data_IF_600565772839
#
_entry.id   IF_600565772839
#
_cell.length_a   1.000
_cell.length_b   1.000
_cell.length_c   1.000
_cell.angle_alpha   90.00
_cell.angle_beta   90.00
_cell.angle_gamma   90.00
#
_symmetry.space_group_name_H-M   'P 1'
#
loop_
_entity.id
_entity.type
_entity.pdbx_description
1 polymer ?
#
# COMPACT_ATOMS: atom_id res chain seq x y z
N UNK A 1 5.93 -0.69 -24.93
CA UNK A 1 6.69 -1.42 -23.94
C UNK A 1 5.30 -1.93 -23.28
N UNK A 2 4.18 -2.81 -23.74
CA UNK A 2 3.58 -3.47 -22.35
C UNK A 2 4.68 -4.27 -22.15
N UNK A 3 4.25 -4.47 -20.15
CA UNK A 3 5.31 -5.40 -19.64
C UNK A 3 3.94 -6.48 -19.46
N UNK A 4 3.76 -7.16 -20.43
CA UNK A 4 2.24 -8.13 -20.23
C UNK A 4 2.54 -9.30 -19.51
N UNK A 5 3.09 -9.25 -18.85
CA UNK A 5 3.55 -10.57 -18.07
C UNK A 5 2.27 -11.11 -17.63
N UNK A 6 1.43 -12.13 -18.95
CA UNK A 6 0.73 -13.10 -18.45
C UNK A 6 1.18 -14.42 -18.02
N UNK A 7 1.34 -14.71 -17.19
CA UNK A 7 2.25 -15.96 -16.57
C UNK A 7 1.33 -16.73 -15.73
N UNK A 8 0.15 -16.28 -15.57
CA UNK A 8 -0.52 -17.11 -14.51
C UNK A 8 -2.07 -17.33 -14.94
N UNK A 9 -2.17 -18.67 -15.12
CA UNK A 9 -3.81 -19.41 -15.19
C UNK A 9 -4.62 -18.30 -14.60
N UNK A 10 -6.02 -18.98 -15.10
CA UNK A 10 -7.16 -18.11 -14.52
C UNK A 10 -7.07 -18.49 -13.24
N UNK A 11 -7.43 -19.36 -12.59
CA UNK A 11 -7.25 -19.89 -10.85
C UNK A 11 -6.38 -18.72 -9.99
N UNK A 12 -5.09 -18.12 -10.69
CA UNK A 12 -4.07 -17.36 -9.86
C UNK A 12 -4.78 -15.57 -10.21
N UNK A 13 -5.38 -15.23 -11.23
CA UNK A 13 -5.45 -14.10 -11.22
C UNK A 13 -6.41 -13.95 -10.52
N UNK A 14 -7.20 -14.59 -10.03
CA UNK A 14 -8.30 -13.87 -8.68
C UNK A 14 -7.92 -13.95 -7.72
N UNK A 15 -7.06 -14.89 -7.30
CA UNK A 15 -6.07 -14.47 -5.70
C UNK A 15 -5.24 -13.63 -5.76
N UNK A 16 -4.50 -12.87 -7.00
CA UNK A 16 -3.98 -11.37 -7.63
C UNK A 16 -4.94 -10.43 -7.11
N UNK A 17 -5.80 -10.71 -7.25
CA UNK A 17 -7.19 -9.89 -7.29
C UNK A 17 -7.64 -9.12 -6.15
N UNK A 18 -7.73 -10.70 -5.49
CA UNK A 18 -8.29 -10.76 -4.08
C UNK A 18 -6.93 -10.21 -2.92
N UNK A 19 -5.66 -10.36 -3.20
CA UNK A 19 -4.96 -9.64 -2.24
C UNK A 19 -4.55 -8.40 -2.83
N UNK A 20 -4.39 -7.84 -4.16
CA UNK A 20 -4.57 -6.41 -4.47
C UNK A 20 -5.32 -5.23 -3.59
N UNK A 21 -6.78 -6.03 -3.75
CA UNK A 21 -7.88 -4.94 -3.11
C UNK A 21 -7.61 -5.64 -1.91
N UNK A 22 -7.25 -6.23 -1.02
CA UNK A 22 -6.79 -6.35 0.59
C UNK A 22 -5.75 -5.30 0.92
N UNK A 23 -4.66 -5.34 0.14
CA UNK A 23 -3.32 -4.51 0.29
C UNK A 23 -4.26 -2.86 0.00
N UNK A 24 -4.57 -2.90 -1.02
CA UNK A 24 -4.89 -1.61 -1.09
C UNK A 24 -5.82 -1.03 0.29
N UNK A 25 -6.69 -1.88 0.66
CA UNK A 25 -8.13 -1.19 1.89
C UNK A 25 -6.68 -1.04 3.27
N UNK A 26 -6.14 -2.42 3.80
CA UNK A 26 -5.16 -2.19 4.36
C UNK A 26 -3.98 -0.88 4.66
N UNK A 27 -3.74 -0.69 3.28
CA UNK A 27 -2.68 0.15 3.48
C UNK A 27 -3.41 1.67 3.47
N UNK A 28 -4.82 1.90 2.78
CA UNK A 28 -5.39 2.93 2.82
C UNK A 28 -5.31 3.32 4.49
N UNK A 29 -5.84 2.54 5.31
CA UNK A 29 -6.81 2.36 6.47
C UNK A 29 -5.34 2.91 7.59
N UNK A 30 -4.25 2.21 6.97
CA UNK A 30 -2.71 2.16 7.79
C UNK A 30 -2.35 4.29 7.16
N UNK A 31 -2.60 4.41 6.34
CA UNK A 31 -2.00 5.50 5.73
C UNK A 31 -2.67 7.32 6.93
N UNK A 32 -4.36 6.60 6.99
CA UNK A 32 -4.72 7.57 7.51
C UNK A 32 -5.01 7.57 9.33
N UNK A 33 -4.67 6.72 9.74
CA UNK A 33 -4.51 6.65 11.15
C UNK A 33 -2.57 6.96 11.14
N UNK A 34 -1.57 6.96 10.25
CA UNK A 34 -0.46 7.68 10.56
C UNK A 34 -0.36 8.82 10.37
N UNK A 35 -1.19 9.42 9.51
CA UNK A 35 -1.78 10.59 9.63
C UNK A 35 -2.61 11.63 10.61
N UNK A 36 -3.29 10.96 11.22
CA UNK A 36 -3.62 11.02 12.44
C UNK A 36 -2.66 11.16 13.87
N UNK A 37 -1.68 10.19 13.65
CA UNK A 37 -0.51 10.35 15.11
C UNK A 37 -1.04 9.53 15.88
N UNK A 38 -1.41 8.14 15.57
CA UNK A 38 -2.24 7.19 16.31
C UNK A 38 -1.13 6.72 17.06
N UNK A 39 -1.16 6.53 18.63
CA UNK A 39 -0.53 5.95 19.63
C UNK A 39 -0.21 4.47 19.06
N UNK A 40 -0.84 3.93 18.44
CA UNK A 40 -0.64 2.23 17.77
C UNK A 40 0.41 2.07 17.15
N UNK A 41 0.83 3.31 16.44
CA UNK A 41 2.15 3.30 15.34
C UNK A 41 3.44 3.85 16.25
N UNK A 42 3.04 4.40 17.70
CA UNK A 42 4.28 5.17 18.21
C UNK A 42 5.55 3.96 18.75
N UNK A 43 4.89 2.62 19.35
CA UNK A 43 5.95 1.84 19.84
C UNK A 43 7.04 1.47 18.40
N UNK A 44 6.22 1.33 16.79
CA UNK A 44 6.99 1.09 15.50
C UNK A 44 7.96 2.24 15.62
N UNK A 45 7.34 3.52 15.07
CA UNK A 45 8.26 4.45 14.99
C UNK A 45 9.18 5.28 15.92
N UNK A 46 8.79 4.91 16.97
CA UNK A 46 9.92 5.61 17.98
C UNK A 46 10.68 5.22 18.86
N UNK A 47 10.41 3.73 18.62
CA UNK A 47 11.41 2.61 19.00
C UNK A 47 12.99 3.17 19.16
N UNK A 48 13.09 3.43 17.60
CA UNK A 48 14.69 3.81 17.40
C UNK A 48 14.81 5.25 17.98
N UNK A 49 13.90 6.19 18.04
CA UNK A 49 14.59 7.54 18.41
C UNK A 49 15.55 7.90 20.15
N UNK A 50 17.15 8.19 19.21
CA UNK A 50 17.99 8.61 20.76
C UNK A 50 17.88 10.21 20.44
N UNK A 51 17.16 10.86 20.69
CA UNK A 51 17.05 12.62 21.19
C UNK A 51 17.63 12.77 22.55
N UNK A 52 18.01 13.78 22.82
CA UNK A 52 19.10 13.84 23.94
C UNK A 52 18.22 15.22 25.08
N UNK A 53 17.15 15.68 23.60
CA UNK A 53 15.92 16.57 24.56
C UNK A 53 14.78 16.47 23.92
N UNK A 54 13.65 16.72 25.11
CA UNK A 54 12.16 16.14 24.96
C UNK A 54 11.78 16.78 23.54
N UNK A 55 11.91 18.09 23.00
CA UNK A 55 11.53 19.03 21.64
C UNK A 55 12.03 18.35 20.86
N UNK A 56 13.43 17.97 20.57
CA UNK A 56 13.89 17.67 19.08
C UNK A 56 13.20 16.29 19.23
N UNK A 57 12.97 15.24 20.49
CA UNK A 57 13.03 14.49 19.99
C UNK A 57 11.05 14.29 19.46
N UNK A 58 10.05 15.29 20.13
CA UNK A 58 8.54 15.41 19.49
C UNK A 58 8.62 15.67 17.96
N UNK A 59 9.68 16.36 17.51
CA UNK A 59 10.19 16.74 16.55
C UNK A 59 10.26 15.82 14.80
N UNK A 60 11.10 15.13 16.11
CA UNK A 60 11.95 13.21 15.12
C UNK A 60 10.62 12.90 15.28
N UNK A 61 9.64 12.49 16.27
CA UNK A 61 8.75 11.70 15.77
C UNK A 61 7.59 12.32 15.12
N UNK A 62 7.16 13.47 15.03
CA UNK A 62 6.38 13.74 13.89
C UNK A 62 7.05 13.75 12.82
N UNK A 63 8.12 14.02 11.95
CA UNK A 63 8.61 14.00 10.91
C UNK A 63 8.68 12.73 10.41
N UNK A 64 8.64 11.29 11.42
CA UNK A 64 8.69 9.98 11.04
C UNK A 64 7.42 9.82 10.66
N UNK A 65 6.26 10.11 11.64
CA UNK A 65 4.73 9.66 10.89
C UNK A 65 4.37 10.50 9.88
N UNK A 66 4.84 11.67 9.50
CA UNK A 66 4.47 12.03 8.28
C UNK A 66 5.19 11.29 7.23
N UNK A 67 6.26 10.97 7.10
CA UNK A 67 7.02 10.36 6.22
C UNK A 67 6.24 8.91 5.63
N UNK A 68 6.17 8.23 7.20
CA UNK A 68 5.30 6.84 6.91
C UNK A 68 4.33 7.06 6.61
N UNK A 69 3.34 7.91 6.63
CA UNK A 69 1.99 7.91 6.13
C UNK A 69 2.22 7.90 4.48
N UNK A 70 3.22 9.19 4.30
CA UNK A 70 3.35 9.35 2.77
C UNK A 70 3.90 8.46 2.30
N UNK A 71 4.86 7.31 2.45
CA UNK A 71 5.36 5.82 1.89
C UNK A 71 4.06 5.21 1.95
N UNK A 72 3.15 5.17 2.84
CA UNK A 72 1.96 4.14 2.94
C UNK A 72 1.19 4.77 1.72
N UNK A 73 0.60 6.41 2.01
CA UNK A 73 0.21 6.24 0.77
C UNK A 73 0.19 6.34 -0.88
N UNK A 74 1.64 6.55 -1.32
CA UNK A 74 2.43 5.97 -2.19
C UNK A 74 2.38 4.59 -3.01
N UNK A 75 2.47 3.49 -1.67
CA UNK A 75 2.12 2.03 -1.69
C UNK A 75 0.99 1.72 -2.09
N UNK A 76 0.03 2.41 -1.54
CA UNK A 76 -1.52 1.88 -1.92
C UNK A 76 -1.84 2.55 -3.19
N UNK A 77 -1.09 3.74 -3.72
CA UNK A 77 -1.56 4.22 -5.27
C UNK A 77 -0.95 2.73 -6.02
N UNK A 78 0.11 2.29 -5.75
CA UNK A 78 0.91 1.61 -6.63
C UNK A 78 -0.22 0.13 -6.30
N UNK A 79 -0.54 0.08 -5.33
CA UNK A 79 -1.02 -1.59 -5.33
C UNK A 79 -2.41 -0.96 -6.07
N UNK A 80 -3.01 -0.07 -6.32
CA UNK A 80 -4.57 0.32 -6.38
C UNK A 80 -4.12 0.66 -8.22
N UNK A 81 -3.18 0.70 -8.56
CA UNK A 81 -2.85 0.67 -10.04
C UNK A 81 -2.40 -0.74 -10.66
N UNK A 82 -1.89 -1.39 -9.50
CA UNK A 82 -1.50 -2.61 -10.22
C UNK A 82 -3.19 -3.50 -10.12
N UNK A 83 -4.13 -3.03 -9.67
CA UNK A 83 -5.43 -3.97 -8.80
C UNK A 83 -6.31 -3.31 -10.74
N UNK A 84 -5.87 -1.98 -11.16
CA UNK A 84 -6.48 -1.45 -12.30
C UNK A 84 -6.27 -2.28 -13.16
N UNK A 85 -4.67 -2.69 -13.59
CA UNK A 85 -3.98 -3.71 -14.35
C UNK A 85 -4.67 -4.97 -14.45
N UNK A 86 -4.95 -5.17 -13.49
CA UNK A 86 -5.12 -6.94 -13.24
C UNK A 86 -6.52 -6.86 -13.66
N UNK A 87 -7.57 -5.99 -13.29
CA UNK A 87 -9.09 -5.64 -13.63
C UNK A 87 -9.37 -5.53 -15.28
N UNK A 88 -8.34 -4.81 -15.70
CA UNK A 88 -8.46 -4.69 -17.37
C UNK A 88 -7.54 -6.23 -18.33
N UNK A 89 -6.56 -6.35 -17.70
CA UNK A 89 -6.37 -7.99 -18.14
C UNK A 89 -7.37 -9.19 -17.92
N UNK A 90 -8.55 -9.22 -16.73
CA UNK A 90 -9.18 -9.91 -16.76
C UNK A 90 -10.55 -9.64 -17.61
N UNK A 91 -10.71 -8.55 -18.03
CA UNK A 91 -11.67 -8.32 -19.02
C UNK A 91 -11.88 -8.61 -20.18
N UNK A 92 -9.95 -8.17 -20.88
CA UNK A 92 -9.93 -8.59 -21.76
C UNK A 92 -9.83 -9.81 -22.07
N UNK A 93 -9.04 -10.57 -21.26
CA UNK A 93 -9.29 -12.49 -21.02
C UNK A 93 -10.76 -12.77 -21.39
N UNK A 94 -11.41 -12.02 -20.76
CA UNK A 94 -13.36 -12.73 -20.94
C UNK A 94 -13.32 -12.36 -22.21
N UNK A 95 -13.50 -11.42 -22.97
CA UNK A 95 -13.43 -11.45 -24.21
C UNK A 95 -13.39 -12.14 -25.27
N UNK A 96 -11.77 -12.26 -24.99
CA UNK A 96 -10.94 -13.77 -26.25
C UNK A 96 -11.83 -15.02 -26.19
N UNK A 97 -12.21 -15.39 -24.49
CA UNK A 97 -12.34 -17.02 -24.11
C UNK A 97 -14.05 -16.47 -24.59
N UNK A 98 -14.76 -15.91 -25.28
CA UNK A 98 -16.21 -16.24 -26.10
C UNK A 98 -16.35 -15.14 -27.25
N UNK A 99 -15.28 -15.56 -28.15
CA UNK A 99 -14.78 -15.64 -29.65
C UNK A 99 -14.73 -17.02 -29.96
#
# INVERSE_FOLDING_TARGET
>A
MAFTFIFCGPKCSICCTLISVWGVIMLAIMGVLLQKRSLTFAEDLVAEIKADSLDHFIQEVEIKYDNAAVTCYIAAAIYLGSFAISIWQAFLNKRHNRI
#
